data_IF_802700495880
#
_entry.id   IF_802700495880
#
_cell.length_a   1.000
_cell.length_b   1.000
_cell.length_c   1.000
_cell.angle_alpha   90.00
_cell.angle_beta   90.00
_cell.angle_gamma   90.00
#
_symmetry.space_group_name_H-M   'P 1'
#
loop_
_entity.id
_entity.type
_entity.pdbx_description
1 polymer ?
#
# COMPACT_ATOMS: atom_id res chain seq x y z
N UNK A 1 11.03 -6.12 15.32
CA UNK A 1 10.98 -5.60 13.82
C UNK A 1 9.26 -6.08 13.43
N UNK A 2 8.86 -6.98 13.54
CA UNK A 2 7.67 -7.24 12.59
C UNK A 2 6.29 -7.15 13.34
N UNK A 3 6.55 -7.26 15.03
CA UNK A 3 5.55 -6.62 16.20
C UNK A 3 5.30 -4.73 15.85
N UNK A 4 6.34 -4.13 15.29
CA UNK A 4 6.25 -2.61 15.09
C UNK A 4 5.30 -2.04 13.92
N UNK A 5 5.57 -2.59 12.96
CA UNK A 5 5.15 -2.75 11.68
C UNK A 5 3.50 -2.92 11.26
N UNK A 6 3.26 -4.19 11.86
CA UNK A 6 2.20 -4.59 12.39
C UNK A 6 0.90 -3.61 13.41
N UNK A 7 1.44 -3.22 14.39
CA UNK A 7 1.07 -2.21 15.27
C UNK A 7 0.76 -0.90 14.25
N UNK A 8 1.48 -0.31 13.33
CA UNK A 8 1.42 0.57 12.70
C UNK A 8 -0.31 0.02 11.49
N UNK A 9 -0.03 -1.23 11.18
CA UNK A 9 -1.02 -1.57 10.62
C UNK A 9 -2.36 -1.46 10.82
N UNK A 10 -2.25 -1.69 12.45
CA UNK A 10 -4.16 -2.07 13.34
C UNK A 10 -4.36 -0.19 13.71
N UNK A 11 -3.59 0.49 13.35
CA UNK A 11 -3.97 1.62 14.11
C UNK A 11 -5.00 2.79 13.57
N UNK A 12 -6.32 3.14 14.54
CA UNK A 12 -6.87 3.70 13.58
C UNK A 12 -6.69 4.98 13.54
N UNK A 13 -5.83 5.51 12.54
CA UNK A 13 -5.24 6.82 12.87
C UNK A 13 -5.96 7.91 13.60
N UNK A 14 -5.50 8.34 14.61
CA UNK A 14 -6.45 9.77 15.38
C UNK A 14 -5.96 11.09 14.86
N UNK A 15 -5.15 10.87 13.35
CA UNK A 15 -4.17 12.09 13.08
C UNK A 15 -4.72 12.75 11.58
N UNK A 16 -4.40 13.89 10.66
CA UNK A 16 -4.45 13.68 9.24
C UNK A 16 -3.69 13.22 8.39
N UNK A 17 -3.90 11.76 8.34
CA UNK A 17 -3.06 10.92 7.33
C UNK A 17 -2.93 9.35 7.99
N UNK A 18 -2.77 8.32 7.06
CA UNK A 18 -2.60 7.03 7.91
C UNK A 18 -1.11 6.91 7.64
N UNK A 19 -0.31 5.65 7.90
CA UNK A 19 1.07 5.56 7.18
C UNK A 19 0.61 4.66 6.17
N UNK A 20 2.25 4.58 5.58
CA UNK A 20 2.22 3.60 4.52
C UNK A 20 1.65 1.96 4.54
N UNK A 21 2.01 1.57 5.42
CA UNK A 21 1.68 0.67 6.06
C UNK A 21 0.22 0.13 5.91
N UNK A 22 -0.98 1.02 7.09
CA UNK A 22 -2.29 1.51 6.85
C UNK A 22 -2.53 1.11 5.76
N UNK A 23 -2.29 2.01 4.32
CA UNK A 23 -2.75 1.77 3.18
C UNK A 23 -2.37 0.50 2.90
N UNK A 24 -1.08 -0.19 2.91
CA UNK A 24 -1.25 -1.32 1.99
C UNK A 24 -2.17 -2.18 2.90
N UNK A 25 -1.76 -2.21 4.19
CA UNK A 25 -3.20 -3.16 4.67
C UNK A 25 -4.35 -2.95 4.23
N UNK A 26 -4.76 -2.27 4.38
CA UNK A 26 -6.81 -1.48 3.96
C UNK A 26 -6.80 -1.84 2.63
N UNK A 27 -5.89 -1.51 1.41
CA UNK A 27 -5.66 -2.40 0.16
C UNK A 27 -5.74 -3.50 0.10
N UNK A 28 -5.06 -4.47 0.80
CA UNK A 28 -5.03 -5.76 0.54
C UNK A 28 -6.40 -6.34 1.38
N UNK A 29 -7.31 -6.29 2.41
CA UNK A 29 -8.37 -6.39 2.58
C UNK A 29 -9.52 -5.95 1.88
N UNK A 30 -9.39 -4.60 1.28
CA UNK A 30 -10.42 -4.19 -0.22
C UNK A 30 -10.08 -5.34 -0.97
N UNK A 31 -9.18 -5.07 -1.55
CA UNK A 31 -9.12 -6.55 -2.62
C UNK A 31 -9.61 -7.63 -2.45
N UNK A 32 -9.32 -8.19 -0.99
CA UNK A 32 -10.14 -9.58 -0.55
C UNK A 32 -11.51 -9.65 -0.33
N UNK A 33 -12.13 -8.26 -0.04
CA UNK A 33 -13.61 -8.45 -0.03
C UNK A 33 -14.33 -8.53 -1.37
N UNK A 34 -13.28 -7.13 -2.16
CA UNK A 34 -14.01 -6.89 -3.81
C UNK A 34 -13.68 -8.57 -4.37
N UNK A 35 -12.58 -9.48 -4.33
CA UNK A 35 -12.28 -10.34 -5.23
C UNK A 35 -13.41 -11.55 -4.65
N UNK A 36 -13.89 -11.15 -3.76
CA UNK A 36 -15.07 -12.25 -3.37
C UNK A 36 -15.82 -12.24 -3.03
N UNK A 37 -17.15 -13.61 -3.11
CA UNK A 37 -18.37 -13.81 -2.52
C UNK A 37 -18.67 -14.35 -1.30
N UNK A 38 -19.80 -14.06 -1.00
CA UNK A 38 -20.32 -14.65 0.77
C UNK A 38 -20.96 -15.63 0.33
N UNK A 39 -20.91 -16.40 -0.71
CA UNK A 39 -21.38 -18.12 -0.85
C UNK A 39 -22.62 -18.09 -0.04
N UNK A 40 -23.46 -17.37 -0.31
CA UNK A 40 -24.58 -17.35 0.56
C UNK A 40 -25.83 -18.15 -0.34
N UNK A 41 -25.69 -18.31 -1.65
CA UNK A 41 -26.50 -19.08 -2.34
C UNK A 41 -25.37 -19.89 -3.58
N UNK A 42 -26.24 -20.90 -4.08
CA UNK A 42 -26.60 -21.70 -5.17
C UNK A 42 -25.15 -20.86 -6.22
N UNK A 43 -25.49 -19.85 -6.52
CA UNK A 43 -24.53 -18.93 -7.43
C UNK A 43 -23.28 -18.14 -6.86
N UNK A 44 -23.32 -18.20 -5.84
CA UNK A 44 -21.59 -17.46 -5.16
C UNK A 44 -22.45 -16.86 -4.22
N UNK A 45 -23.69 -15.96 -4.28
CA UNK A 45 -23.94 -14.93 -3.35
C UNK A 45 -23.98 -13.85 -3.58
N UNK A 46 -23.61 -12.55 -2.40
CA UNK A 46 -23.32 -11.35 -2.98
C UNK A 46 -21.77 -10.99 -3.03
N UNK A 47 -21.11 -9.85 -3.82
CA UNK A 47 -19.75 -9.48 -3.67
C UNK A 47 -19.60 -9.45 -2.10
N UNK A 48 -18.31 -9.75 -1.51
CA UNK A 48 -18.55 -9.11 -0.04
C UNK A 48 -18.10 -7.69 0.12
N UNK A 49 -17.59 -7.31 -0.44
CA UNK A 49 -17.45 -5.46 -0.53
C UNK A 49 -18.88 -5.08 -0.40
N UNK A 50 -20.00 -5.42 -0.82
CA UNK A 50 -21.11 -4.70 -0.84
C UNK A 50 -21.94 -4.76 0.45
N UNK A 51 -21.52 -5.86 1.63
CA UNK A 51 -22.27 -5.84 2.98
C UNK A 51 -20.84 -6.28 3.79
N UNK A 52 -19.56 -6.02 3.57
CA UNK A 52 -18.81 -6.63 4.75
C UNK A 52 -17.18 -5.31 4.59
N UNK A 53 -17.12 -5.10 5.69
CA UNK A 53 -15.87 -4.40 5.56
C UNK A 53 -14.43 -4.78 6.61
N UNK A 54 -13.23 -3.94 6.64
CA UNK A 54 -12.57 -4.74 7.93
C UNK A 54 -12.92 -5.00 9.18
N UNK A 55 -13.98 -4.24 9.68
CA UNK A 55 -14.49 -4.49 11.01
C UNK A 55 -15.13 -5.75 11.33
N UNK A 56 -15.85 -6.02 9.87
CA UNK A 56 -16.24 -7.67 10.02
C UNK A 56 -15.36 -9.02 10.03
N UNK A 57 -13.65 -8.67 10.09
CA UNK A 57 -13.06 -10.06 10.17
C UNK A 57 -12.86 -10.63 11.88
N UNK A 58 -13.13 -11.88 11.61
CA UNK A 58 -12.83 -12.29 12.90
C UNK A 58 -11.18 -12.01 13.32
N UNK A 59 -10.86 -12.28 14.86
CA UNK A 59 -9.94 -11.99 15.47
C UNK A 59 -8.49 -12.98 15.17
N UNK A 60 -8.96 -13.71 14.85
CA UNK A 60 -7.94 -14.64 14.11
C UNK A 60 -7.70 -14.33 12.67
N UNK A 61 -8.98 -14.22 11.60
CA UNK A 61 -8.47 -13.28 10.29
C UNK A 61 -7.29 -12.49 10.49
N UNK A 62 -7.93 -11.27 11.50
CA UNK A 62 -7.13 -10.24 11.11
C UNK A 62 -6.19 -10.19 11.92
N UNK A 63 -5.69 -11.35 12.58
CA UNK A 63 -4.07 -11.80 13.22
C UNK A 63 -3.60 -12.40 11.92
N UNK A 64 -4.05 -13.32 11.17
CA UNK A 64 -3.32 -14.05 10.25
C UNK A 64 -2.89 -12.62 9.05
N UNK A 65 -3.71 -12.50 8.64
CA UNK A 65 -3.81 -11.66 7.72
C UNK A 65 -2.72 -10.04 7.76
N UNK A 66 -3.32 -9.57 8.64
CA UNK A 66 -1.81 -8.54 9.43
C UNK A 66 0.04 -9.77 9.51
N UNK A 67 -0.06 -10.30 9.78
CA UNK A 67 1.39 -11.33 9.76
C UNK A 67 1.79 -11.42 8.95
N UNK A 68 1.04 -11.35 7.98
CA UNK A 68 1.36 -11.92 6.33
C UNK A 68 1.62 -10.81 5.78
N UNK A 69 0.70 -9.61 5.96
CA UNK A 69 1.07 -8.13 5.31
C UNK A 69 2.13 -7.74 6.01
N UNK A 70 2.66 -8.27 7.08
CA UNK A 70 4.19 -7.29 7.66
C UNK A 70 5.06 -8.02 7.41
N UNK A 71 4.99 -9.50 7.14
CA UNK A 71 6.16 -10.23 6.40
C UNK A 71 6.56 -9.64 4.95
N UNK A 72 5.33 -9.83 3.97
CA UNK A 72 5.03 -8.93 3.20
C UNK A 72 5.94 -7.71 2.29
N UNK A 73 5.16 -6.70 3.21
CA UNK A 73 5.73 -5.33 3.51
C UNK A 73 7.15 -5.37 3.62
N UNK A 74 7.25 -5.80 5.28
CA UNK A 74 8.58 -5.58 5.48
C UNK A 74 9.86 -6.39 4.94
N UNK A 75 9.42 -7.07 4.04
CA UNK A 75 10.66 -7.92 3.18
C UNK A 75 11.21 -7.40 1.67
N UNK A 76 10.05 -6.57 1.37
CA UNK A 76 9.61 -5.68 0.37
C UNK A 76 9.67 -4.25 -0.01
N UNK A 77 10.12 -3.73 1.18
CA UNK A 77 10.20 -2.51 1.68
C UNK A 77 10.71 -1.58 0.66
N UNK A 78 12.02 -1.95 0.29
CA UNK A 78 13.18 -1.09 -0.99
C UNK A 78 12.07 -1.13 -1.93
N UNK A 79 11.60 -2.34 -2.37
CA UNK A 79 11.68 -2.54 -3.75
C UNK A 79 9.89 -2.38 -4.22
N UNK A 80 9.25 -1.64 -3.38
CA UNK A 80 8.10 -1.55 -3.08
C UNK A 80 8.09 0.14 -3.16
N UNK A 81 8.62 0.64 -2.92
CA UNK A 81 9.01 2.21 -2.10
C UNK A 81 10.06 2.12 -2.84
N UNK A 82 10.51 1.60 -4.03
CA UNK A 82 12.08 2.10 -5.19
C UNK A 82 12.03 3.77 -5.89
N UNK A 83 10.97 3.92 -6.25
CA UNK A 83 10.43 4.73 -7.23
C UNK A 83 10.27 6.20 -5.79
N UNK A 84 9.91 5.90 -4.60
CA UNK A 84 9.92 6.79 -3.39
C UNK A 84 11.23 6.98 -3.00
N UNK A 85 12.36 6.41 -3.12
CA UNK A 85 14.02 6.12 -2.42
C UNK A 85 14.64 7.08 -3.64
N UNK A 86 14.17 6.94 -5.12
CA UNK A 86 14.77 8.09 -6.17
C UNK A 86 14.93 9.47 -5.39
N UNK A 87 13.57 9.76 -4.85
CA UNK A 87 13.00 10.62 -4.41
C UNK A 87 13.44 11.50 -2.71
N UNK A 88 14.01 10.31 -2.08
CA UNK A 88 14.05 10.84 -0.82
C UNK A 88 15.89 10.75 -0.93
N UNK A 89 16.10 9.85 -1.70
CA UNK A 89 17.62 10.26 -2.03
C UNK A 89 18.33 11.57 -2.99
N UNK A 90 17.68 11.54 -3.97
CA UNK A 90 17.91 13.53 -4.38
C UNK A 90 17.73 13.97 -3.46
N UNK A 91 16.63 13.86 -2.60
CA UNK A 91 16.52 15.34 -1.60
C UNK A 91 17.65 15.50 -0.33
N UNK A 92 17.70 13.51 0.28
CA UNK A 92 18.96 13.86 0.96
C UNK A 92 20.57 14.37 0.65
N UNK A 93 20.66 13.66 -0.63
CA UNK A 93 22.06 13.99 -1.44
C UNK A 93 22.09 15.53 -1.34
N UNK A 94 20.59 16.05 -1.72
CA UNK A 94 20.70 17.89 -1.38
C UNK A 94 20.70 18.07 -0.29
N UNK A 95 20.93 17.39 0.30
CA UNK A 95 20.86 18.17 2.11
C UNK A 95 19.59 17.71 2.99
N UNK A 96 18.39 17.67 2.66
CA UNK A 96 17.41 17.87 3.11
C UNK A 96 17.14 16.60 3.95
N UNK A 97 15.69 17.06 5.36
CA UNK A 97 15.66 16.11 6.28
C UNK A 97 14.16 15.58 5.90
N UNK A 98 13.69 14.25 6.33
CA UNK A 98 12.63 13.85 6.78
C UNK A 98 11.50 14.67 7.71
N UNK A 99 10.75 15.18 7.79
CA UNK A 99 9.67 14.96 8.72
C UNK A 99 9.24 13.99 9.31
N UNK A 100 9.21 13.16 10.01
CA UNK A 100 8.86 11.67 10.87
C UNK A 100 7.85 12.06 10.76
N UNK A 101 6.80 13.25 11.55
CA UNK A 101 5.35 13.42 11.77
C UNK A 101 4.10 13.16 10.58
N UNK A 102 4.55 13.83 9.52
CA UNK A 102 3.89 13.76 8.43
C UNK A 102 4.28 13.52 6.91
N UNK A 103 5.79 13.09 7.12
CA UNK A 103 6.28 12.38 5.56
C UNK A 103 6.65 13.01 4.67
N UNK A 104 6.90 14.67 4.59
CA UNK A 104 7.29 15.84 3.90
C UNK A 104 8.93 16.11 4.48
N UNK A 105 9.68 16.49 3.13
CA UNK A 105 11.12 16.48 3.42
C UNK A 105 11.04 18.28 3.38
N UNK A 106 12.02 18.27 4.79
CA UNK A 106 12.29 19.84 5.17
C UNK A 106 13.56 19.62 4.19
N UNK A 107 13.75 20.89 3.75
CA UNK A 107 15.32 22.06 3.35
C UNK A 107 16.26 22.44 4.45
N UNK A 108 17.15 22.15 4.74
CA UNK A 108 18.12 22.54 5.07
C UNK A 108 17.97 24.45 4.24
N UNK A 109 17.32 25.14 5.68
CA UNK A 109 17.71 26.48 4.92
C UNK A 109 17.72 27.63 5.95
N UNK A 110 18.96 28.55 6.03
CA UNK A 110 18.67 29.49 6.56
C UNK A 110 17.57 30.79 5.12
N UNK A 111 16.47 30.72 5.95
CA UNK A 111 15.24 31.70 5.58
C UNK A 111 15.29 31.99 3.29
N UNK A 112 14.44 30.96 2.44
CA UNK A 112 13.69 30.63 2.68
C UNK A 112 13.22 29.73 1.27
N UNK A 113 13.30 28.52 1.21
CA UNK A 113 11.73 27.88 0.21
C UNK A 113 11.48 27.08 0.88
N UNK A 114 9.93 26.55 0.94
CA UNK A 114 9.36 25.10 1.11
C UNK A 114 8.45 24.31 0.42
N UNK A 115 9.02 23.33 0.51
CA UNK A 115 7.83 22.17 -0.34
C UNK A 115 6.46 22.61 -0.58
N UNK A 116 6.23 23.33 0.91
CA UNK A 116 4.56 24.18 0.86
C UNK A 116 4.11 24.89 -0.42
N UNK A 117 5.02 25.59 -1.01
CA UNK A 117 4.89 26.23 -2.21
C UNK A 117 5.17 25.71 -3.19
N UNK A 118 5.20 24.57 -4.05
CA UNK A 118 5.20 23.44 -5.11
C UNK A 118 4.35 22.59 -4.47
N UNK A 119 2.77 23.02 -5.81
CA UNK A 119 1.56 22.10 -5.45
C UNK A 119 1.93 20.34 -6.38
N UNK A 120 3.38 20.20 -7.02
CA UNK A 120 3.62 18.95 -7.77
C UNK A 120 5.08 19.42 -7.49
N UNK A 121 5.39 17.65 -8.02
CA UNK A 121 6.69 17.06 -8.33
C UNK A 121 7.43 17.58 -9.81
N UNK A 122 6.52 17.99 -10.58
CA UNK A 122 6.41 18.81 -12.21
C UNK A 122 7.41 19.69 -11.53
N UNK A 123 6.74 21.08 -10.81
CA UNK A 123 7.23 22.35 -10.88
C UNK A 123 7.83 21.81 -10.05
N UNK A 124 8.55 20.98 -9.24
CA UNK A 124 9.77 21.44 -8.49
C UNK A 124 11.00 20.66 -9.20
N UNK A 125 10.50 19.65 -9.85
CA UNK A 125 11.70 19.43 -11.41
C UNK A 125 11.99 20.13 -12.24
N UNK A 126 10.99 21.33 -12.84
CA UNK A 126 11.49 22.29 -13.46
C UNK A 126 11.71 23.42 -13.09
N UNK A 127 11.67 23.64 -12.19
CA UNK A 127 12.49 24.93 -11.19
C UNK A 127 13.62 24.36 -10.70
N UNK A 128 14.30 23.54 -10.84
CA UNK A 128 15.42 22.58 -10.39
C UNK A 128 16.30 22.00 -11.70
N UNK A 129 15.67 21.99 -13.04
CA UNK A 129 16.35 21.32 -14.19
C UNK A 129 16.71 20.06 -13.44
N UNK A 130 15.39 19.31 -13.54
CA UNK A 130 15.04 17.89 -13.18
C UNK A 130 14.58 16.97 -14.22
N UNK A 131 14.81 16.36 -15.23
CA UNK A 131 14.08 15.45 -16.05
C UNK A 131 13.14 14.73 -14.98
N UNK A 132 11.80 14.81 -15.28
CA UNK A 132 10.39 14.38 -14.50
C UNK A 132 10.40 12.98 -14.78
N UNK A 133 10.31 11.91 -13.98
CA UNK A 133 10.59 10.63 -14.16
C UNK A 133 8.55 10.50 -14.70
N UNK A 134 8.71 9.93 -16.09
CA UNK A 134 7.76 10.23 -17.05
C UNK A 134 6.86 8.45 -16.55
N UNK A 135 6.10 8.80 -15.43
CA UNK A 135 4.78 8.17 -15.37
C UNK A 135 4.33 8.00 -14.28
N UNK A 136 3.45 8.70 -13.82
CA UNK A 136 2.15 8.88 -12.60
C UNK A 136 1.40 7.40 -13.15
N UNK A 137 1.16 6.58 -12.20
CA UNK A 137 0.45 5.41 -12.76
C UNK A 137 -0.57 5.80 -12.11
N UNK A 138 -1.47 4.95 -12.70
CA UNK A 138 -3.29 5.66 -12.89
C UNK A 138 -3.96 5.89 -11.58
N UNK A 139 -3.79 5.52 -10.27
CA UNK A 139 -3.92 5.72 -9.48
C UNK A 139 -3.63 7.32 -8.22
N UNK A 140 -2.94 8.22 -9.59
CA UNK A 140 -2.91 9.20 -9.21
C UNK A 140 -3.46 10.77 -8.71
N UNK A 141 -4.80 10.50 -9.55
CA UNK A 141 -5.99 11.13 -9.75
C UNK A 141 -6.84 11.57 -8.13
N UNK A 142 -7.24 10.41 -7.88
CA UNK A 142 -8.18 10.45 -6.76
C UNK A 142 -7.77 10.27 -5.22
N UNK A 143 -6.35 10.09 -5.14
CA UNK A 143 -5.69 9.37 -3.81
C UNK A 143 -4.98 10.67 -3.10
N UNK A 144 -5.79 11.10 -1.91
CA UNK A 144 -5.54 11.93 -0.79
C UNK A 144 -4.08 11.16 0.21
N UNK A 145 -3.27 11.13 -0.63
CA UNK A 145 -2.16 10.63 0.70
C UNK A 145 -0.70 10.68 0.02
N UNK A 146 0.20 10.49 0.47
CA UNK A 146 1.90 10.82 0.37
C UNK A 146 1.86 9.89 -0.71
N UNK A 147 2.87 10.38 -1.52
CA UNK A 147 3.62 8.65 -2.54
C UNK A 147 3.96 7.66 -1.95
N UNK A 148 4.54 7.34 -0.55
CA UNK A 148 4.43 5.80 -0.22
C UNK A 148 3.71 5.42 0.02
N UNK A 149 2.83 6.33 0.81
CA UNK A 149 1.16 5.48 0.87
C UNK A 149 0.32 5.18 0.18
N UNK A 150 0.60 5.68 -1.37
CA UNK A 150 -0.07 5.37 -2.96
C UNK A 150 0.65 4.26 -3.23
N UNK A 151 2.04 4.13 -3.03
CA UNK A 151 2.72 2.79 -3.39
C UNK A 151 2.54 1.80 -2.73
N UNK A 152 2.32 2.04 -1.17
CA UNK A 152 1.94 0.88 -0.17
C UNK A 152 0.63 0.16 -0.82
N UNK A 153 -0.55 1.22 -0.73
CA UNK A 153 -1.76 0.50 -1.21
C UNK A 153 -1.79 -0.06 -2.56
N UNK A 154 -1.38 0.49 -3.65
CA UNK A 154 -0.78 -0.34 -4.72
C UNK A 154 -0.59 -1.71 -4.63
N UNK A 155 0.64 -2.27 -3.99
CA UNK A 155 1.42 -3.37 -2.95
C UNK A 155 0.35 -4.16 -2.44
N UNK A 156 -0.36 -3.47 -1.40
CA UNK A 156 -1.15 -3.89 -0.94
C UNK A 156 -2.45 -4.82 -1.74
N UNK A 157 -3.13 -4.08 -2.48
CA UNK A 157 -4.42 -4.52 -3.36
C UNK A 157 -3.26 -5.67 -4.06
N UNK A 158 -2.23 -5.58 -5.37
CA UNK A 158 -1.49 -6.61 -6.13
C UNK A 158 -1.20 -7.69 -5.15
N UNK A 159 -0.87 -7.41 -3.75
CA UNK A 159 -0.28 -8.88 -2.69
C UNK A 159 -1.53 -9.64 -2.86
N UNK A 160 -2.54 -9.49 -2.50
CA UNK A 160 -3.95 -10.02 -2.25
C UNK A 160 -3.69 -10.69 -3.68
N UNK A 161 -4.15 -10.00 -4.74
CA UNK A 161 -4.42 -10.67 -5.88
C UNK A 161 -3.36 -11.58 -6.64
N UNK A 162 -2.50 -11.53 -6.50
CA UNK A 162 -1.46 -12.03 -6.72
C UNK A 162 -1.18 -13.26 -6.12
N UNK A 163 -1.10 -13.28 -4.79
CA UNK A 163 -0.97 -14.65 -4.02
C UNK A 163 -2.51 -15.55 -4.17
N UNK A 164 -3.60 -14.99 -4.23
CA UNK A 164 -4.93 -15.76 -4.71
C UNK A 164 -4.88 -16.12 -6.11
N UNK A 165 -4.23 -16.04 -6.89
CA UNK A 165 -4.22 -15.90 -8.49
C UNK A 165 -5.43 -15.20 -9.11
N UNK A 166 -6.31 -14.30 -8.80
CA UNK A 166 -6.83 -13.70 -9.20
C UNK A 166 -6.73 -13.11 -11.20
N UNK A 167 -5.91 -13.38 -11.63
CA UNK A 167 -5.81 -13.11 -12.78
C UNK A 167 -5.27 -11.43 -13.02
N UNK A 168 -4.87 -10.72 -11.85
CA UNK A 168 -3.75 -9.76 -12.26
C UNK A 168 -3.09 -9.68 -10.75
N UNK A 169 -2.74 -7.97 -10.80
CA UNK A 169 -1.49 -8.05 -9.24
C UNK A 169 -0.53 -7.86 -9.79
N UNK A 170 0.98 -7.92 -9.62
CA UNK A 170 2.30 -7.25 -9.91
C UNK A 170 2.83 -7.59 -11.51
N UNK A 171 2.20 -8.38 -12.14
CA UNK A 171 2.62 -8.39 -13.26
C UNK A 171 1.93 -8.16 -14.33
N UNK A 172 0.70 -7.39 -14.06
CA UNK A 172 -0.55 -6.21 -15.03
C UNK A 172 0.40 -4.95 -15.44
N UNK A 173 1.50 -4.40 -15.09
CA UNK A 173 1.82 -3.74 -16.00
C UNK A 173 1.99 -1.89 -15.12
N UNK A 174 1.46 -2.15 -13.80
CA UNK A 174 1.44 -1.27 -12.82
C UNK A 174 3.10 -0.61 -11.90
N UNK A 175 3.80 -1.95 -12.02
CA UNK A 175 5.09 -2.42 -11.89
C UNK A 175 6.06 -2.30 -12.60
N UNK A 176 7.59 -1.45 -12.41
CA UNK A 176 8.50 -1.64 -13.29
C UNK A 176 9.19 -2.56 -13.03
N UNK A 177 10.51 -3.33 -14.20
CA UNK A 177 10.88 -4.61 -13.72
C UNK A 177 12.38 -3.68 -13.34
N UNK A 178 13.16 -4.07 -12.53
CA UNK A 178 12.45 -6.08 -12.10
C UNK A 178 11.61 -5.68 -10.85
N UNK A 179 11.05 -4.66 -10.27
CA UNK A 179 10.42 -4.75 -8.61
C UNK A 179 8.97 -5.75 -9.67
N UNK A 180 8.10 -5.69 -10.28
CA UNK A 180 7.18 -6.29 -10.80
C UNK A 180 7.42 -7.86 -10.46
N UNK A 181 8.99 -8.18 -11.29
CA UNK A 181 8.88 -10.16 -11.19
C UNK A 181 9.28 -10.15 -9.56
N UNK A 182 9.91 -9.61 -9.10
CA UNK A 182 10.37 -9.55 -7.24
C UNK A 182 8.87 -9.99 -6.33
N UNK A 183 8.60 -8.53 -6.65
CA UNK A 183 7.25 -8.69 -5.95
C UNK A 183 5.90 -10.14 -6.23
N UNK A 184 6.29 -10.35 -7.65
CA UNK A 184 4.71 -11.10 -8.07
C UNK A 184 5.78 -12.71 -7.35
N UNK A 185 6.53 -13.03 -7.34
CA UNK A 185 7.37 -14.44 -6.67
C UNK A 185 7.28 -13.92 -5.44
N UNK A 186 7.53 -12.90 -4.61
CA UNK A 186 7.45 -12.66 -3.13
C UNK A 186 5.88 -13.34 -2.94
N UNK A 187 4.88 -12.63 -3.19
CA UNK A 187 3.53 -12.44 -3.61
C UNK A 187 2.58 -14.17 -3.35
N UNK A 188 3.50 -15.05 -4.20
CA UNK A 188 3.02 -16.54 -4.53
C UNK A 188 3.92 -17.24 -3.64
N UNK A 189 4.83 -17.21 -2.88
CA UNK A 189 5.19 -17.76 -1.83
C UNK A 189 4.80 -18.11 -0.58
N UNK A 190 3.54 -16.74 -0.21
CA UNK A 190 2.54 -16.80 0.44
C UNK A 190 1.47 -17.82 0.75
N UNK A 191 0.95 -18.68 -0.64
CA UNK A 191 0.75 -19.38 -1.21
C UNK A 191 -1.32 -18.86 -1.32
N UNK A 192 -2.45 -19.54 -1.64
CA UNK A 192 -3.49 -19.00 -1.79
C UNK A 192 -4.23 -18.98 -0.33
N UNK A 193 -5.23 -17.52 -0.37
CA UNK A 193 -5.94 -17.67 0.76
C UNK A 193 -7.68 -17.35 0.18
N UNK A 194 -8.35 -18.18 1.28
CA UNK A 194 -9.77 -17.81 0.77
C UNK A 194 -10.53 -17.12 1.67
N UNK A 195 -11.55 -16.23 1.75
CA UNK A 195 -12.52 -15.26 2.62
C UNK A 195 -13.47 -16.24 2.76
N UNK A 196 -14.54 -16.53 3.92
CA UNK A 196 -15.62 -16.82 4.37
C UNK A 196 -16.49 -16.70 4.89
N UNK A 197 -17.68 -16.80 5.07
CA UNK A 197 -18.44 -16.09 6.19
C UNK A 197 -17.91 -17.33 7.51
N UNK A 198 -17.60 -17.02 8.71
CA UNK A 198 -17.55 -18.07 9.84
C UNK A 198 -18.19 -17.96 10.77
N UNK A 199 -18.60 -18.40 11.77
CA UNK A 199 -19.44 -18.32 13.19
C UNK A 199 -19.64 -16.76 13.59
N UNK A 200 -21.05 -16.45 13.51
CA UNK A 200 -21.29 -14.91 14.09
C UNK A 200 -21.31 -14.17 12.92
N UNK A 201 -20.90 -14.52 11.55
CA UNK A 201 -21.39 -13.66 10.31
C UNK A 201 -19.97 -12.70 10.05
N UNK A 202 -18.95 -13.35 11.18
CA UNK A 202 -18.04 -12.54 10.66
C UNK A 202 -16.74 -13.27 9.55
N UNK A 203 -15.72 -12.10 8.61
CA UNK A 203 -15.14 -12.67 7.86
C UNK A 203 -14.00 -13.41 8.43
N UNK A 204 -13.61 -14.55 7.70
CA UNK A 204 -12.41 -15.81 7.84
C UNK A 204 -11.92 -15.64 6.83
N UNK A 205 -10.63 -16.53 7.14
CA UNK A 205 -9.54 -16.73 6.24
C UNK A 205 -8.95 -18.06 6.65
N UNK A 206 -8.84 -18.85 5.31
CA UNK A 206 -8.37 -20.26 5.12
C UNK A 206 -7.25 -20.88 5.07
#
# INVERSE_FOLDING_TARGET
MQNVIADYMRADSPVPGHSAEWYFFRSYVGAALWSSNDESDENGGEPMDSNYDISDLSPDCLESMLKDCAAFYAANLETIHAECEDFEGAARAAGWTRNWHNGYFVAPIGSEVRIAEFESWQELCEANDIEPLSKSPPLANDFEGSIAAREAAMAGHDFWLTRCRHGAGFWDGDWPEPAATILDNAAKAFGNADLYIGDGGKVCLS
#
